data_IF_894826321918
#
_entry.id   IF_894826321918
#
_cell.length_a   1.000
_cell.length_b   1.000
_cell.length_c   1.000
_cell.angle_alpha   90.00
_cell.angle_beta   90.00
_cell.angle_gamma   90.00
#
_symmetry.space_group_name_H-M   'P 1'
#
loop_
_entity.id
_entity.type
_entity.pdbx_description
1 polymer ?
#
# COMPACT_ATOMS: atom_id res chain seq x y z
N UNK A 1 -10.29 -18.52 -17.44
CA UNK A 1 -10.79 -18.91 -15.66
C UNK A 1 -11.46 -16.77 -15.89
N UNK A 2 -12.71 -16.50 -15.77
CA UNK A 2 -13.19 -15.70 -15.51
C UNK A 2 -13.78 -16.07 -14.06
N UNK A 3 -13.46 -15.85 -13.03
CA UNK A 3 -14.41 -14.40 -12.09
C UNK A 3 -13.81 -13.46 -11.43
N UNK A 4 -13.96 -12.16 -11.81
CA UNK A 4 -14.34 -11.33 -11.35
C UNK A 4 -14.39 -11.13 -9.90
N UNK A 5 -13.33 -10.85 -9.47
CA UNK A 5 -13.25 -9.79 -7.98
C UNK A 5 -14.13 -8.75 -8.21
N UNK A 6 -15.72 -8.76 -8.08
CA UNK A 6 -16.02 -7.58 -8.30
C UNK A 6 -16.14 -6.68 -7.26
N UNK A 7 -15.22 -6.92 -6.29
CA UNK A 7 -14.95 -5.75 -4.92
C UNK A 7 -13.77 -5.19 -5.15
N UNK A 8 -12.58 -5.88 -6.37
CA UNK A 8 -11.80 -4.96 -6.94
C UNK A 8 -11.74 -3.76 -7.45
N UNK A 9 -10.91 -2.83 -7.01
CA UNK A 9 -11.50 -1.35 -7.64
C UNK A 9 -10.01 -0.74 -7.99
N UNK A 10 -9.42 -0.10 -9.28
CA UNK A 10 -8.48 -0.26 -9.46
C UNK A 10 -8.49 1.71 -10.16
N UNK A 11 -7.46 1.87 -9.45
CA UNK A 11 -7.50 3.24 -9.74
C UNK A 11 -5.82 3.92 -9.87
N UNK A 12 -5.90 4.55 -10.51
CA UNK A 12 -4.25 5.54 -11.46
C UNK A 12 -3.93 6.94 -10.95
N UNK A 13 -3.01 6.87 -9.55
CA UNK A 13 -3.10 8.34 -9.11
C UNK A 13 -1.28 8.67 -10.06
N UNK A 14 -1.22 10.08 -10.43
CA UNK A 14 -0.09 10.92 -10.84
C UNK A 14 0.83 11.34 -9.57
N UNK A 15 2.25 10.20 -9.12
CA UNK A 15 3.03 10.75 -8.31
C UNK A 15 3.80 12.16 -8.35
N UNK A 16 4.09 12.77 -7.75
CA UNK A 16 4.33 14.06 -7.24
C UNK A 16 5.89 14.40 -7.98
N UNK A 17 7.31 13.18 -7.25
CA UNK A 17 8.46 13.33 -8.14
C UNK A 17 8.29 12.98 -9.51
N UNK A 18 7.75 11.67 -10.04
CA UNK A 18 7.49 11.09 -11.14
C UNK A 18 7.09 11.58 -12.34
N UNK A 19 5.84 12.04 -11.82
CA UNK A 19 4.28 12.40 -12.77
C UNK A 19 3.98 11.38 -13.46
N UNK A 20 4.96 10.13 -13.35
CA UNK A 20 4.16 8.57 -13.59
C UNK A 20 2.87 8.39 -12.83
N UNK A 21 1.95 7.83 -13.79
CA UNK A 21 0.78 7.20 -13.15
C UNK A 21 1.42 5.64 -12.22
N UNK A 22 0.98 5.94 -11.05
CA UNK A 22 0.90 4.12 -10.02
C UNK A 22 -0.50 3.92 -10.40
N UNK A 23 -0.56 2.70 -9.85
CA UNK A 23 -1.46 1.67 -9.97
C UNK A 23 -1.58 1.88 -8.35
N UNK A 24 -3.59 1.64 -7.78
CA UNK A 24 -3.70 1.44 -6.39
C UNK A 24 -4.90 0.96 -6.85
N UNK A 25 -4.81 -0.43 -5.63
CA UNK A 25 -5.69 -1.17 -5.81
C UNK A 25 -6.68 -1.11 -4.90
N UNK A 26 -7.97 -1.20 -4.72
CA UNK A 26 -8.99 -1.40 -3.48
C UNK A 26 -10.00 -3.05 -3.33
N UNK A 27 -9.40 -3.32 -1.89
CA UNK A 27 -10.09 -4.95 -2.32
C UNK A 27 -11.03 -4.92 -1.10
N UNK A 28 -12.46 -4.69 -1.62
CA UNK A 28 -13.38 -3.94 -0.61
C UNK A 28 -13.76 -5.87 -0.38
N UNK A 29 -14.20 -5.62 1.61
CA UNK A 29 -14.69 -7.26 2.06
C UNK A 29 -15.99 -7.51 1.26
N UNK A 30 -16.19 -8.93 1.47
CA UNK A 30 -17.21 -9.61 0.60
C UNK A 30 -18.56 -9.23 0.72
N UNK A 31 -18.56 -8.65 1.97
CA UNK A 31 -20.25 -7.89 2.51
C UNK A 31 -20.34 -7.00 2.19
N UNK A 32 -19.87 -5.96 1.52
CA UNK A 32 -19.56 -4.74 1.21
C UNK A 32 -20.22 -4.28 0.32
N UNK A 33 -21.77 -4.42 0.55
CA UNK A 33 -22.84 -4.23 -0.56
C UNK A 33 -23.49 -2.55 0.18
N UNK A 34 -23.88 -2.07 -0.82
CA UNK A 34 -24.25 -0.53 -0.55
C UNK A 34 -25.72 -0.86 0.23
N UNK A 35 -26.12 -1.76 0.51
CA UNK A 35 -27.19 -1.98 1.41
C UNK A 35 -26.61 -1.86 3.07
N UNK A 36 -25.53 -2.28 3.38
CA UNK A 36 -24.76 -2.35 4.79
C UNK A 36 -24.12 -1.33 5.24
N UNK A 37 -24.87 -0.39 5.24
CA UNK A 37 -24.58 1.19 6.32
C UNK A 37 -22.87 0.70 7.54
N UNK A 38 -22.17 -0.02 6.86
CA UNK A 38 -20.66 -0.49 7.94
C UNK A 38 -19.76 0.61 7.60
N UNK A 39 -18.94 1.41 8.24
CA UNK A 39 -18.00 1.86 7.76
C UNK A 39 -16.68 0.71 8.19
N UNK A 40 -15.88 0.36 7.84
CA UNK A 40 -14.40 -0.34 7.53
C UNK A 40 -13.16 0.07 8.23
N UNK A 41 -12.44 -0.76 9.18
CA UNK A 41 -11.19 -0.63 9.06
C UNK A 41 -10.36 -0.34 7.72
N UNK A 42 -9.16 0.39 7.68
CA UNK A 42 -8.26 0.32 6.13
C UNK A 42 -7.08 -0.05 6.47
N UNK A 43 -6.68 -0.99 5.60
CA UNK A 43 -5.19 -1.29 5.92
C UNK A 43 -4.47 -0.87 3.99
N UNK A 44 -3.50 0.12 4.08
CA UNK A 44 -2.55 0.22 3.36
C UNK A 44 -1.16 -0.53 3.40
N UNK A 45 -0.92 -1.38 2.09
CA UNK A 45 -0.26 -2.11 2.01
C UNK A 45 0.67 -1.88 0.55
N UNK A 46 1.88 -1.83 1.05
CA UNK A 46 3.31 -1.60 0.07
C UNK A 46 3.57 -2.51 -1.00
N UNK A 47 3.87 -2.29 -2.35
CA UNK A 47 4.29 -3.33 -3.00
C UNK A 47 2.84 -4.54 -3.84
N UNK A 48 2.17 -3.65 -3.89
CA UNK A 48 0.34 -4.02 -4.33
C UNK A 48 0.91 -5.21 -4.98
N UNK A 49 1.30 -5.07 -5.77
CA UNK A 49 1.55 -6.39 -6.97
C UNK A 49 1.75 -7.97 -6.94
N UNK A 50 2.37 -7.74 -5.21
CA UNK A 50 3.00 -8.72 -4.86
C UNK A 50 1.58 -9.32 -3.60
N UNK A 51 0.81 -8.56 -3.88
CA UNK A 51 -0.34 -9.16 -2.51
C UNK A 51 -1.41 -9.67 -3.49
N UNK A 52 -1.94 -9.99 -4.62
CA UNK A 52 -3.33 -10.11 -4.46
C UNK A 52 -2.72 -11.68 -5.60
N UNK A 53 -1.69 -11.33 -6.98
CA UNK A 53 -2.15 -12.46 -8.07
C UNK A 53 -0.98 -12.46 -7.61
N UNK A 54 -0.75 -14.33 -8.20
CA UNK A 54 0.71 -14.91 -7.96
C UNK A 54 1.23 -14.56 -9.46
N UNK A 55 0.81 -14.32 -10.44
CA UNK A 55 1.26 -13.65 -11.99
C UNK A 55 1.95 -12.47 -11.80
N UNK A 56 1.65 -11.76 -10.84
CA UNK A 56 1.99 -9.85 -10.52
C UNK A 56 3.10 -10.38 -9.52
N UNK A 57 3.62 -10.56 -8.71
CA UNK A 57 3.87 -11.25 -7.84
C UNK A 57 5.57 -11.62 -8.33
N UNK A 58 6.68 -10.65 -7.56
CA UNK A 58 7.81 -10.76 -7.90
C UNK A 58 8.58 -12.21 -7.82
N UNK A 59 7.85 -12.82 -6.96
CA UNK A 59 8.27 -14.57 -6.57
C UNK A 59 7.63 -15.60 -7.08
N UNK A 60 6.82 -15.11 -8.05
CA UNK A 60 5.94 -15.91 -8.75
C UNK A 60 4.53 -16.58 -7.48
N UNK A 61 4.52 -15.91 -6.02
CA UNK A 61 3.19 -16.64 -5.13
C UNK A 61 3.29 -15.05 -4.71
N UNK A 62 2.00 -14.31 -4.62
CA UNK A 62 1.52 -13.62 -4.01
C UNK A 62 1.28 -13.85 -2.35
N UNK A 63 1.13 -12.70 -1.36
CA UNK A 63 1.17 -12.73 -0.37
C UNK A 63 -0.34 -12.88 0.39
N UNK A 64 -1.39 -13.82 -0.92
CA UNK A 64 -2.40 -14.71 -0.87
C UNK A 64 -3.36 -13.93 0.77
N UNK A 65 -3.50 -12.04 -0.25
CA UNK A 65 -4.16 -11.41 0.84
C UNK A 65 -5.70 -11.64 0.62
N UNK A 66 -6.34 -12.01 -0.60
CA UNK A 66 -7.78 -12.18 -1.34
C UNK A 66 -8.00 -13.54 -0.27
N UNK A 67 -7.59 -14.56 -0.24
CA UNK A 67 -7.67 -16.09 0.25
C UNK A 67 -7.51 -15.83 1.75
N UNK A 68 -6.88 -15.11 2.53
CA UNK A 68 -6.49 -15.09 3.43
C UNK A 68 -8.59 -13.81 4.29
N UNK A 69 -8.93 -13.19 3.14
CA UNK A 69 -10.02 -12.52 3.78
C UNK A 69 -11.02 -13.01 3.43
N UNK A 70 -11.16 -14.05 2.51
CA UNK A 70 -11.53 -15.02 2.28
C UNK A 70 -11.91 -16.05 3.17
N UNK A 71 -10.85 -16.38 3.79
CA UNK A 71 -10.86 -17.72 4.50
C UNK A 71 -11.98 -17.09 6.17
N UNK A 72 -12.05 -15.70 6.41
CA UNK A 72 -12.70 -15.04 7.54
C UNK A 72 -12.04 -14.84 8.61
N UNK A 73 -10.68 -15.45 8.45
CA UNK A 73 -9.61 -15.25 10.25
C UNK A 73 -9.69 -13.81 10.25
N UNK A 74 -10.00 -12.76 10.01
CA UNK A 74 -9.42 -11.64 10.02
C UNK A 74 -10.79 -10.55 10.06
N UNK A 75 -11.17 -9.59 10.47
CA UNK A 75 -12.23 -8.82 10.58
C UNK A 75 -12.78 -8.37 9.12
N UNK A 76 -13.81 -7.86 8.98
CA UNK A 76 -14.09 -7.37 7.54
C UNK A 76 -13.21 -5.90 7.57
N UNK A 77 -12.09 -5.84 6.42
CA UNK A 77 -11.01 -5.16 6.29
C UNK A 77 -11.20 -4.14 4.96
N UNK A 78 -10.80 -3.13 4.34
CA UNK A 78 -11.00 -2.27 2.79
C UNK A 78 -9.09 -3.07 3.26
N UNK A 79 -8.53 -3.12 1.97
CA UNK A 79 -7.12 -3.37 1.87
C UNK A 79 -7.06 -2.62 0.42
N UNK A 80 -5.78 -1.47 0.64
CA UNK A 80 -5.61 -0.80 -0.13
C UNK A 80 -4.03 -1.37 -0.73
N UNK A 81 -3.79 -1.69 -1.97
CA UNK A 81 -2.74 -2.22 -1.97
C UNK A 81 -1.87 -1.26 -3.11
N UNK A 82 -1.31 -0.76 -2.97
CA UNK A 82 -0.08 0.19 -3.64
C UNK A 82 0.83 -0.63 -4.20
N UNK A 83 1.24 -0.54 -5.68
CA UNK A 83 2.00 -0.66 -6.49
C UNK A 83 3.51 -0.49 -5.87
N UNK A 84 4.85 -0.61 -6.40
CA UNK A 84 5.61 0.07 -6.41
C UNK A 84 6.20 0.60 -7.42
N UNK A 85 6.99 1.42 -7.43
CA UNK A 85 7.59 2.08 -8.62
C UNK A 85 8.73 1.51 -10.15
N UNK A 86 8.06 0.31 -10.03
CA UNK A 86 9.09 -0.66 -10.59
C UNK A 86 10.66 -0.93 -10.17
N UNK A 87 11.41 -0.44 -11.51
CA UNK A 87 13.28 -0.32 -11.05
C UNK A 87 13.33 1.02 -10.13
N UNK A 88 12.30 1.94 -9.72
CA UNK A 88 12.91 3.16 -8.86
C UNK A 88 12.05 2.85 -7.47
N UNK A 89 11.65 1.48 -7.34
CA UNK A 89 11.00 1.43 -5.74
C UNK A 89 11.86 1.47 -4.78
N UNK A 90 13.68 0.93 -4.96
CA UNK A 90 14.87 1.23 -3.80
C UNK A 90 14.48 3.02 -3.61
N UNK A 91 14.40 3.99 -4.68
CA UNK A 91 14.52 5.45 -4.84
C UNK A 91 13.42 5.75 -3.98
N UNK A 92 11.99 4.99 -4.93
CA UNK A 92 10.65 5.88 -4.20
C UNK A 92 11.06 5.79 -2.17
N UNK A 93 11.28 4.51 -1.77
CA UNK A 93 10.90 4.12 -0.39
C UNK A 93 12.29 4.72 0.71
N UNK A 94 13.34 4.77 -0.35
CA UNK A 94 13.69 5.64 1.09
C UNK A 94 14.25 6.72 1.63
N UNK A 95 13.62 7.38 2.68
CA UNK A 95 13.23 8.80 2.64
C UNK A 95 14.55 9.74 2.53
N UNK A 96 15.67 9.23 2.44
CA UNK A 96 16.74 9.98 2.35
C UNK A 96 17.88 9.87 1.31
N UNK A 97 18.57 10.40 0.56
CA UNK A 97 19.49 10.14 -0.72
C UNK A 97 20.43 9.00 -0.39
N UNK A 98 20.76 8.05 -0.89
CA UNK A 98 22.07 7.16 -0.76
C UNK A 98 23.37 7.63 -1.93
N UNK A 99 24.43 7.28 -1.69
CA UNK A 99 25.69 7.64 -2.25
C UNK A 99 25.97 6.25 -3.23
N UNK A 100 25.45 4.89 -2.49
CA UNK A 100 25.53 4.01 -3.41
C UNK A 100 25.46 3.53 -4.09
N UNK A 101 25.39 3.93 -5.47
CA UNK A 101 25.23 2.60 -6.65
C UNK A 101 25.44 1.25 -6.18
N UNK A 102 24.19 0.80 -6.43
CA UNK A 102 23.58 -0.68 -6.47
C UNK A 102 23.66 -0.75 -7.52
N UNK A 103 25.09 -1.38 -8.52
CA UNK A 103 24.97 -1.85 -10.01
C UNK A 103 23.97 -2.69 -10.35
N UNK A 104 23.41 -2.83 -11.14
CA UNK A 104 21.86 -3.03 -11.75
C UNK A 104 20.33 -3.28 -10.73
N UNK A 105 20.18 -2.07 -10.15
CA UNK A 105 19.54 -2.24 -8.93
C UNK A 105 18.55 -0.61 -9.01
N UNK A 106 19.72 0.30 -9.26
CA UNK A 106 19.02 1.84 -8.88
C UNK A 106 19.78 2.92 -10.06
N UNK A 107 19.19 3.90 -10.66
CA UNK A 107 20.31 4.99 -11.05
C UNK A 107 20.68 5.79 -9.44
N UNK A 108 21.94 6.60 -9.63
CA UNK A 108 21.61 7.32 -8.50
C UNK A 108 20.59 8.05 -8.32
N UNK A 109 20.80 8.44 -6.76
CA UNK A 109 19.52 9.59 -6.65
C UNK A 109 18.77 8.51 -5.75
N UNK A 110 18.91 8.19 -4.50
CA UNK A 110 17.68 7.66 -3.97
C UNK A 110 16.78 9.28 -2.93
N UNK A 111 16.04 9.20 -1.88
CA UNK A 111 15.20 9.92 -1.39
C UNK A 111 14.32 10.68 -1.61
N UNK A 112 13.22 9.66 -2.53
CA UNK A 112 12.19 9.92 -2.98
C UNK A 112 10.81 9.53 -1.62
N UNK A 113 11.26 8.82 -0.90
CA UNK A 113 10.60 8.55 1.05
C UNK A 113 10.01 9.22 0.89
N UNK A 114 10.14 11.12 1.28
CA UNK A 114 9.65 11.92 2.11
C UNK A 114 7.89 12.04 1.11
N UNK A 115 8.90 12.45 -0.01
CA UNK A 115 7.20 12.73 -0.59
C UNK A 115 6.58 11.69 -0.72
N UNK A 116 6.91 10.16 -1.30
CA UNK A 116 6.22 9.66 -1.18
C UNK A 116 4.67 8.93 0.28
N UNK A 117 6.01 9.35 1.31
CA UNK A 117 5.12 9.06 2.51
C UNK A 117 4.24 10.23 2.79
N UNK A 118 4.52 11.46 2.48
CA UNK A 118 3.49 12.65 2.41
C UNK A 118 2.16 12.59 1.26
N UNK A 119 2.98 12.10 0.05
CA UNK A 119 1.81 11.82 -1.21
C UNK A 119 0.48 10.73 -0.42
N UNK A 120 0.89 9.44 0.52
CA UNK A 120 0.32 8.58 1.35
C UNK A 120 -0.63 9.21 2.02
N UNK A 121 -0.24 9.94 3.05
CA UNK A 121 -1.26 10.57 3.96
C UNK A 121 -1.75 11.52 3.52
N UNK A 122 -1.53 12.39 2.71
CA UNK A 122 -1.93 13.52 2.37
C UNK A 122 -2.81 13.63 0.81
N UNK A 123 -2.86 12.81 -0.04
CA UNK A 123 -3.76 12.24 -1.29
C UNK A 123 -4.16 11.00 -1.19
N UNK A 124 -3.57 10.22 -1.28
CA UNK A 124 -4.25 8.75 -1.06
C UNK A 124 -4.94 8.40 -0.12
N UNK A 125 -5.06 8.38 1.14
CA UNK A 125 -5.59 8.47 2.39
C UNK A 125 -7.39 9.13 2.28
N UNK A 126 -6.91 10.43 2.32
CA UNK A 126 -8.45 11.17 2.08
C UNK A 126 -8.89 11.23 1.02
N UNK A 127 -8.30 10.75 -0.38
CA UNK A 127 -9.39 9.98 -1.65
C UNK A 127 -9.86 8.44 -1.23
N UNK A 128 -9.24 7.94 -0.42
CA UNK A 128 -9.72 6.33 -0.06
C UNK A 128 -11.22 6.79 1.03
N UNK A 129 -10.78 7.31 1.92
CA UNK A 129 -11.66 7.71 2.92
C UNK A 129 -12.90 8.87 2.37
N UNK A 130 -12.69 9.27 1.03
CA UNK A 130 -13.92 10.02 0.52
C UNK A 130 -14.63 9.32 -0.35
N UNK A 131 -14.04 8.16 -0.83
CA UNK A 131 -14.44 7.60 -1.87
C UNK A 131 -15.29 6.01 -1.60
N UNK A 132 -14.74 5.58 -0.86
CA UNK A 132 -15.09 4.43 -0.11
C UNK A 132 -15.59 4.56 1.52
N UNK A 133 -16.70 3.48 2.28
CA UNK A 133 -16.84 3.46 3.63
C UNK A 133 -15.61 2.89 4.92
N UNK A 134 -15.48 4.13 5.16
CA UNK A 134 -13.63 4.10 5.92
C UNK A 134 -14.17 4.40 7.21
N UNK A 135 -13.39 3.86 8.29
CA UNK A 135 -12.94 4.40 9.74
C UNK A 135 -12.11 4.96 9.60
N UNK A 136 -12.41 6.50 9.52
CA UNK A 136 -11.10 7.45 9.54
C UNK A 136 -10.06 7.45 9.74
N UNK A 137 -10.32 7.38 11.27
CA UNK A 137 -9.40 7.58 12.60
C UNK A 137 -8.43 6.57 12.82
N UNK A 138 -7.19 7.07 13.40
CA UNK A 138 -5.99 6.67 13.75
C UNK A 138 -5.89 4.80 13.92
N UNK A 139 -6.97 4.91 14.87
CA UNK A 139 -6.75 3.24 15.55
C UNK A 139 -7.52 2.48 14.28
N UNK A 140 -8.10 2.60 13.25
CA UNK A 140 -8.87 1.64 12.69
C UNK A 140 -8.25 2.56 10.72
N UNK A 141 -7.10 2.77 11.16
CA UNK A 141 -6.21 2.99 9.89
C UNK A 141 -4.86 2.09 10.03
N UNK A 142 -4.55 1.65 9.40
CA UNK A 142 -3.36 0.23 9.35
C UNK A 142 -2.44 0.65 8.35
N UNK A 143 -0.46 0.76 8.31
CA UNK A 143 -0.25 0.60 7.24
C UNK A 143 1.22 -0.67 7.48
N UNK A 144 1.34 -1.23 6.52
CA UNK A 144 2.35 -2.52 6.38
C UNK A 144 3.36 -2.51 5.38
N UNK A 145 4.10 -3.16 5.00
CA UNK A 145 4.95 -3.12 3.70
C UNK A 145 6.41 -4.53 4.48
N UNK A 146 7.16 -4.61 3.28
CA UNK A 146 7.92 -5.72 3.63
C UNK A 146 9.59 -5.24 3.27
N UNK A 147 10.57 -5.42 4.22
CA UNK A 147 12.01 -4.66 3.29
C UNK A 147 11.65 -3.54 3.18
N UNK A 148 12.10 -2.71 2.24
CA UNK A 148 12.03 -1.60 1.49
C UNK A 148 10.83 -0.91 2.04
N UNK A 149 9.61 -1.72 1.57
CA UNK A 149 8.37 -1.18 2.58
C UNK A 149 8.05 -1.14 4.13
N UNK A 150 8.51 -1.96 4.27
CA UNK A 150 9.00 -1.78 5.99
C UNK A 150 9.93 -0.58 6.51
N UNK A 151 10.55 -0.65 5.55
CA UNK A 151 11.21 0.89 5.97
C UNK A 151 10.47 1.84 5.99
N UNK A 152 9.89 2.15 4.76
CA UNK A 152 9.07 3.55 4.57
C UNK A 152 7.64 3.34 5.37
N UNK A 153 7.32 2.22 5.69
CA UNK A 153 6.01 2.15 6.67
C UNK A 153 6.72 2.57 8.03
N UNK A 154 8.25 2.44 8.33
CA UNK A 154 8.18 3.02 10.14
C UNK A 154 8.63 4.73 9.91
N UNK A 155 9.22 4.74 8.24
CA UNK A 155 9.67 6.27 8.68
C UNK A 155 8.31 6.98 8.16
N UNK A 156 6.99 6.11 7.67
CA UNK A 156 6.00 7.56 7.33
C UNK A 156 5.04 7.08 8.94
N UNK A 157 5.05 6.69 9.70
CA UNK A 157 4.77 6.82 10.78
C UNK A 157 5.73 7.49 11.66
N UNK A 158 6.55 7.56 11.84
CA UNK A 158 7.67 8.46 12.52
C UNK A 158 7.39 9.86 12.30
N UNK A 159 7.41 10.16 10.65
CA UNK A 159 6.68 11.51 10.59
C UNK A 159 5.42 12.04 10.52
N UNK A 160 4.61 10.94 10.78
CA UNK A 160 2.97 11.13 10.99
C UNK A 160 2.23 10.49 12.36
N UNK A 161 2.63 10.61 13.62
CA UNK A 161 2.38 9.44 14.25
C UNK A 161 0.95 9.48 14.60
N UNK A 162 0.40 10.27 13.82
CA UNK A 162 -1.37 10.59 14.35
C UNK A 162 -2.43 9.90 13.20
N UNK A 163 -1.39 9.59 12.19
CA UNK A 163 -2.56 9.28 10.73
C UNK A 163 -2.50 7.24 11.24
N UNK A 164 -1.57 6.49 11.52
CA UNK A 164 -1.79 5.13 11.66
C UNK A 164 -1.76 4.34 12.79
N UNK A 165 -2.42 4.04 13.39
CA UNK A 165 -2.99 3.37 14.82
C UNK A 165 -2.18 1.73 14.76
N UNK A 166 -2.16 1.39 13.41
CA UNK A 166 -1.00 0.12 13.44
C UNK A 166 -0.38 -0.31 12.11
N UNK A 167 1.29 -0.84 12.97
CA UNK A 167 1.93 -1.34 11.15
C UNK A 167 2.22 -2.36 11.62
N UNK A 168 2.57 -3.06 10.30
CA UNK A 168 2.86 -4.34 9.96
C UNK A 168 3.89 -3.95 9.48
N UNK A 169 5.42 -3.58 9.88
CA UNK A 169 7.16 -3.57 9.13
C UNK A 169 7.62 -5.12 9.44
N UNK A 170 7.60 -5.62 8.62
CA UNK A 170 8.28 -7.13 8.09
C UNK A 170 9.63 -6.72 7.61
N UNK A 171 10.73 -7.65 8.15
CA UNK A 171 11.98 -7.56 7.73
C UNK A 171 12.60 -6.10 6.90
N UNK A 172 12.63 -5.59 7.64
CA UNK A 172 12.97 -3.73 7.58
C UNK A 172 14.76 -3.96 6.94
N UNK A 173 14.60 -3.41 5.87
CA UNK A 173 15.89 -3.05 5.32
C UNK A 173 16.15 -1.66 5.96
N UNK A 174 17.12 -1.64 6.61
CA UNK A 174 17.87 -0.71 7.85
C UNK A 174 19.20 -0.48 7.75
#
# INVERSE_FOLDING_TARGET
MVDTFTNLKTHFFALPYTKKKRRVRVLLPNNSSEKNAVNYPVLYMHDGQNLLFDQESFSGNSWKIIESLQAQVFPDIIVVAIDHADTYRLREYAPFPFEKVIPHAVPKDGGNGQDYAKWVVTELKPFIDLNYRTKKDFEHSFLAGSSMGGLITAYTAAQYPNVFGGLGIFSIAS
#
